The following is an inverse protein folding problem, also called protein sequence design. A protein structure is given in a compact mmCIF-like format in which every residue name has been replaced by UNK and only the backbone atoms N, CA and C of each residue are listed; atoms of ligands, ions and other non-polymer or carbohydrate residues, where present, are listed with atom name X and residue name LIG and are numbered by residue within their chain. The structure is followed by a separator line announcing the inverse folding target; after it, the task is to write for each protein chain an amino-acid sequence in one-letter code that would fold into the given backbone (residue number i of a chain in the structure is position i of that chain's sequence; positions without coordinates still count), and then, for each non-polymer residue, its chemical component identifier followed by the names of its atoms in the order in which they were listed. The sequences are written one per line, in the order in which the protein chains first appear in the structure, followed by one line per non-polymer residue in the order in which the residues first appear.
data_IF_155183181651
#
_entry.id   IF_155183181651
#
_cell.length_a   1.000
_cell.length_b   1.000
_cell.length_c   1.000
_cell.angle_alpha   90.00
_cell.angle_beta   90.00
_cell.angle_gamma   90.00
#
_symmetry.space_group_name_H-M   'P 1'
#
loop_
_entity.id
_entity.type
_entity.pdbx_description
1 polymer ?
#
# COMPACT_ATOMS: atom_id res chain seq x y z
N UNK A 1 -1.47 20.15 -32.56
CA UNK A 1 -1.43 19.30 -31.04
C UNK A 1 -2.42 19.35 -29.93
N UNK A 2 -3.36 20.17 -29.99
CA UNK A 2 -4.84 20.09 -28.81
C UNK A 2 -5.07 19.34 -29.35
N UNK A 3 -6.24 19.44 -31.04
CA UNK A 3 -6.88 18.24 -31.37
C UNK A 3 -7.04 16.98 -30.91
N UNK A 4 -6.28 16.21 -30.93
CA UNK A 4 -5.18 15.02 -30.77
C UNK A 4 -5.52 14.20 -29.32
N UNK A 5 -5.23 15.66 -28.32
CA UNK A 5 -5.20 15.20 -26.93
C UNK A 5 -7.09 15.78 -26.19
N UNK A 6 -7.85 16.58 -27.26
CA UNK A 6 -8.86 16.70 -27.17
C UNK A 6 -9.63 15.34 -27.17
N UNK A 7 -9.50 14.73 -28.68
CA UNK A 7 -10.14 13.66 -28.85
C UNK A 7 -9.61 12.53 -28.23
N UNK A 8 -8.52 12.21 -27.64
CA UNK A 8 -8.52 11.57 -25.97
C UNK A 8 -8.46 11.81 -24.67
N UNK A 9 -9.08 12.80 -24.80
CA UNK A 9 -10.31 12.88 -23.81
C UNK A 9 -11.11 12.76 -23.55
N UNK A 10 -12.16 13.33 -24.97
CA UNK A 10 -13.30 12.49 -25.24
C UNK A 10 -13.49 11.11 -25.16
N UNK A 11 -12.34 10.17 -26.17
CA UNK A 11 -12.85 9.15 -25.83
C UNK A 11 -12.64 8.67 -24.63
N UNK A 12 -11.51 8.61 -23.52
CA UNK A 12 -11.24 8.06 -22.09
C UNK A 12 -12.74 8.58 -21.51
N UNK A 13 -13.00 9.98 -21.86
CA UNK A 13 -14.65 10.08 -20.80
C UNK A 13 -15.50 9.12 -21.26
N UNK A 14 -15.53 9.08 -22.31
CA UNK A 14 -16.84 7.67 -22.98
C UNK A 14 -16.47 6.65 -22.16
N UNK A 15 -15.03 5.91 -22.41
CA UNK A 15 -14.90 4.61 -21.94
C UNK A 15 -15.23 4.49 -20.22
N UNK A 16 -15.03 6.02 -19.91
CA UNK A 16 -15.28 5.88 -18.13
C UNK A 16 -17.31 5.97 -18.16
N UNK A 17 -17.99 6.83 -18.96
CA UNK A 17 -19.03 6.81 -19.15
C UNK A 17 -19.58 5.60 -19.19
N UNK A 18 -19.16 4.46 -20.31
CA UNK A 18 -19.41 3.24 -20.60
C UNK A 18 -19.42 2.40 -19.16
N UNK A 19 -18.15 2.28 -18.80
CA UNK A 19 -17.87 1.52 -17.40
C UNK A 19 -18.77 1.70 -16.17
N UNK A 20 -19.29 3.22 -16.22
CA UNK A 20 -20.32 3.37 -15.12
C UNK A 20 -21.27 2.90 -15.51
N UNK A 21 -21.97 2.88 -17.12
CA UNK A 21 -23.30 2.43 -17.01
C UNK A 21 -23.65 1.02 -16.80
N UNK A 22 -22.29 -0.03 -16.85
CA UNK A 22 -21.87 -1.51 -17.15
C UNK A 22 -22.21 -1.55 -15.41
N UNK A 23 -21.82 -0.77 -14.18
CA UNK A 23 -21.09 -0.72 -13.02
C UNK A 23 -22.82 -0.85 -12.29
N UNK A 24 -23.86 0.60 -12.81
CA UNK A 24 -25.21 0.78 -12.23
C UNK A 24 -25.93 -0.75 -12.92
N UNK A 25 -26.17 -1.51 -14.06
CA UNK A 25 -26.06 -2.78 -14.38
C UNK A 25 -26.17 -3.92 -13.87
N UNK A 26 -24.43 -3.94 -13.23
CA UNK A 26 -24.59 -4.72 -12.52
C UNK A 26 -24.80 -4.88 -10.95
N UNK A 27 -24.85 -3.51 -10.32
CA UNK A 27 -25.53 -3.10 -9.04
C UNK A 27 -26.97 -3.50 -9.09
N UNK A 28 -27.37 -2.34 -10.38
CA UNK A 28 -29.32 -3.44 -10.24
C UNK A 28 -29.49 -4.73 -10.21
N UNK A 29 -28.55 -5.53 -10.91
CA UNK A 29 -29.02 -6.89 -10.95
C UNK A 29 -28.14 -7.95 -9.51
N UNK A 30 -27.10 -7.21 -8.52
CA UNK A 30 -26.57 -7.77 -7.40
C UNK A 30 -26.89 -6.93 -6.57
N UNK A 31 -27.32 -5.70 -6.31
CA UNK A 31 -27.98 -4.74 -5.39
C UNK A 31 -28.07 -5.08 -3.70
N UNK A 32 -28.76 -6.03 -3.63
CA UNK A 32 -28.96 -6.76 -2.29
C UNK A 32 -26.82 -7.14 -1.77
N UNK A 33 -26.64 -7.85 -2.66
CA UNK A 33 -25.31 -8.70 -2.43
C UNK A 33 -24.28 -8.01 -2.43
N UNK A 34 -24.06 -6.45 -3.11
CA UNK A 34 -23.11 -5.45 -2.96
C UNK A 34 -23.57 -4.49 -1.53
N UNK A 35 -24.86 -4.39 -1.15
CA UNK A 35 -25.04 -3.66 -0.16
C UNK A 35 -24.57 -4.23 0.90
N UNK A 36 -24.59 -5.46 0.87
CA UNK A 36 -24.46 -6.47 2.02
C UNK A 36 -22.57 -6.42 2.65
N UNK A 37 -22.01 -6.76 1.25
CA UNK A 37 -20.57 -6.37 0.89
C UNK A 37 -19.68 -4.85 1.11
N UNK A 38 -20.54 -3.74 0.93
CA UNK A 38 -19.98 -2.76 1.16
C UNK A 38 -20.51 -2.15 2.74
N UNK A 39 -21.82 -2.56 3.05
CA UNK A 39 -21.40 -2.93 4.61
C UNK A 39 -20.48 -3.64 5.29
N UNK A 40 -20.04 -4.76 5.27
CA UNK A 40 -19.18 -5.33 5.46
C UNK A 40 -17.91 -4.80 5.49
N UNK A 41 -17.67 -4.03 4.75
CA UNK A 41 -16.04 -3.04 4.04
C UNK A 41 -16.33 -1.91 5.06
N UNK A 42 -17.51 -1.23 5.48
CA UNK A 42 -17.47 -0.25 5.90
C UNK A 42 -17.29 -0.48 7.87
N UNK A 43 -17.79 -1.67 8.23
CA UNK A 43 -17.57 -2.53 9.55
C UNK A 43 -16.01 -2.15 9.85
N UNK A 44 -15.28 -2.56 8.92
CA UNK A 44 -13.89 -2.81 9.01
C UNK A 44 -13.20 -1.39 8.67
N UNK A 45 -13.78 -0.18 8.27
CA UNK A 45 -13.66 0.97 8.77
C UNK A 45 -13.05 1.15 7.02
N UNK A 46 -13.25 0.37 6.13
CA UNK A 46 -12.57 0.47 4.84
C UNK A 46 -14.00 1.43 3.55
N UNK A 47 -13.52 2.73 3.37
CA UNK A 47 -14.73 3.65 3.07
C UNK A 47 -15.57 2.60 1.69
N UNK A 48 -16.97 3.14 1.72
CA UNK A 48 -17.82 2.63 0.81
C UNK A 48 -17.59 3.87 -0.27
N UNK A 49 -16.61 4.05 -1.03
CA UNK A 49 -16.54 4.67 -2.02
C UNK A 49 -16.15 3.26 -3.00
N UNK A 50 -16.31 1.96 -3.25
CA UNK A 50 -16.71 0.87 -3.96
C UNK A 50 -16.73 1.49 -5.45
N UNK A 51 -17.31 2.40 -6.27
CA UNK A 51 -18.18 2.77 -7.21
C UNK A 51 -16.72 2.70 -8.21
N UNK A 52 -15.76 2.00 -8.02
CA UNK A 52 -14.35 1.80 -8.90
C UNK A 52 -13.15 0.63 -8.19
N UNK A 53 -13.93 -0.22 -7.77
CA UNK A 53 -12.77 -0.91 -6.91
C UNK A 53 -11.21 -0.25 -6.49
N UNK A 54 -11.59 0.75 -6.49
CA UNK A 54 -9.79 1.12 -5.92
C UNK A 54 -9.74 0.91 -4.70
N UNK A 55 -9.08 -0.24 -4.31
CA UNK A 55 -8.44 0.19 -2.79
C UNK A 55 -7.54 0.12 -2.65
N UNK A 56 -7.19 1.25 -1.57
CA UNK A 56 -5.96 2.04 -1.41
C UNK A 56 -4.65 0.51 -0.71
N UNK A 57 -3.60 0.79 0.12
CA UNK A 57 -3.03 -0.05 0.54
C UNK A 57 -3.48 -1.16 2.31
N UNK A 58 -3.89 0.54 2.44
CA UNK A 58 -4.78 0.09 3.73
C UNK A 58 -6.49 -0.02 3.69
N UNK A 59 -7.06 0.04 2.43
CA UNK A 59 -8.29 -0.41 2.34
C UNK A 59 -7.63 -2.48 2.10
N UNK A 60 -6.73 -2.62 1.39
CA UNK A 60 -6.22 -4.16 1.06
C UNK A 60 -5.91 -4.47 2.61
N UNK A 61 -4.67 -4.22 3.12
CA UNK A 61 -4.62 -4.08 4.45
C UNK A 61 -5.37 -4.58 5.63
N UNK A 62 -6.41 -3.74 5.77
CA UNK A 62 -8.05 -3.87 6.61
C UNK A 62 -8.90 -5.23 6.00
N UNK A 63 -8.80 -5.04 4.86
CA UNK A 63 -9.81 -6.51 4.39
C UNK A 63 -9.14 -7.79 4.42
N UNK A 64 -7.42 -8.05 4.48
CA UNK A 64 -7.10 -9.25 4.94
C UNK A 64 -6.73 -9.32 5.97
N UNK A 65 -6.59 -8.30 6.67
CA UNK A 65 -6.70 -8.67 8.15
C UNK A 65 -7.47 -9.06 8.90
N UNK A 66 -8.73 -8.33 8.24
CA UNK A 66 -10.19 -8.40 8.78
C UNK A 66 -10.97 -9.09 7.92
N UNK A 67 -10.18 -10.30 7.50
CA UNK A 67 -11.18 -11.12 6.40
C UNK A 67 -12.73 -11.66 6.86
N UNK A 68 -12.36 -12.28 7.87
CA UNK A 68 -13.12 -13.34 8.50
C UNK A 68 -14.22 -12.14 9.12
N UNK A 69 -13.57 -10.96 9.43
CA UNK A 69 -15.41 -9.69 9.81
C UNK A 69 -15.61 -9.61 8.15
N UNK A 70 -15.33 -9.33 7.34
CA UNK A 70 -15.75 -9.12 6.01
C UNK A 70 -16.62 -10.07 5.64
N UNK A 71 -16.33 -11.04 5.63
CA UNK A 71 -17.35 -12.43 5.34
C UNK A 71 -18.42 -13.05 6.28
N UNK A 72 -17.79 -12.47 7.23
CA UNK A 72 -18.97 -13.64 8.20
C UNK A 72 -20.21 -12.88 7.89
N UNK A 73 -20.87 -11.91 7.45
CA UNK A 73 -22.10 -11.49 7.01
C UNK A 73 -22.57 -12.10 6.14
N UNK A 74 -21.32 -12.03 4.98
CA UNK A 74 -21.77 -12.95 3.45
C UNK A 74 -22.12 -14.43 3.30
N UNK A 75 -20.96 -14.86 4.71
CA UNK A 75 -21.38 -16.31 4.97
C UNK A 75 -22.74 -17.06 5.41
N UNK A 76 -23.22 -16.05 6.47
CA UNK A 76 -24.79 -16.07 6.87
C UNK A 76 -25.45 -15.91 6.09
N UNK A 77 -25.83 -14.83 5.31
CA UNK A 77 -26.67 -15.26 3.84
C UNK A 77 -26.63 -16.28 2.47
N UNK A 78 -24.89 -16.60 2.41
CA UNK A 78 -24.46 -17.29 1.38
C UNK A 78 -24.04 -18.66 1.75
N UNK A 79 -24.25 -19.54 2.93
CA UNK A 79 -23.50 -20.60 3.44
C UNK A 79 -23.02 -21.25 2.60
N UNK A 80 -23.51 -21.54 1.21
CA UNK A 80 -23.87 -23.23 0.42
C UNK A 80 -23.21 -22.68 -0.60
N UNK A 81 -22.87 -21.31 -0.72
CA UNK A 81 -21.88 -20.44 -2.44
C UNK A 81 -20.74 -21.21 -2.37
N UNK A 82 -20.47 -22.06 -2.91
CA UNK A 82 -18.79 -22.64 -3.22
C UNK A 82 -18.08 -22.10 -3.75
N UNK A 83 -18.52 -21.16 -4.50
CA UNK A 83 -17.35 -20.16 -5.07
C UNK A 83 -17.53 -18.85 -3.88
N UNK A 84 -18.11 -18.37 -2.98
CA UNK A 84 -17.96 -17.63 -1.81
C UNK A 84 -16.78 -18.51 -1.02
N UNK A 85 -17.20 -19.68 -0.56
CA UNK A 85 -16.03 -20.24 0.35
C UNK A 85 -14.76 -20.61 0.11
N UNK A 86 -14.74 -20.95 -1.66
CA UNK A 86 -13.43 -20.51 -2.32
C UNK A 86 -12.53 -19.30 -2.32
N UNK A 87 -13.45 -18.66 -2.44
CA UNK A 87 -12.72 -16.89 -2.62
C UNK A 87 -12.65 -16.39 -1.20
N UNK A 88 -12.78 -17.13 -0.02
CA UNK A 88 -12.39 -16.78 1.61
C UNK A 88 -11.03 -17.85 1.57
N UNK A 89 -11.52 -18.74 1.51
CA UNK A 89 -10.12 -19.57 1.53
C UNK A 89 -8.90 -19.09 0.73
N UNK A 90 -9.03 -18.30 -0.61
CA UNK A 90 -7.77 -17.53 -1.30
C UNK A 90 -7.55 -16.61 -0.21
N UNK A 91 -8.64 -15.72 -0.24
CA UNK A 91 -8.26 -14.46 0.66
C UNK A 91 -7.48 -14.73 1.78
N UNK A 92 -7.79 -15.95 2.36
CA UNK A 92 -7.21 -15.96 4.32
C UNK A 92 -5.90 -16.59 3.65
N UNK A 93 -5.32 -17.44 2.37
CA UNK A 93 -4.01 -17.57 2.37
C UNK A 93 -3.39 -16.45 1.97
N UNK A 94 -3.73 -15.46 1.20
CA UNK A 94 -3.34 -14.17 0.46
C UNK A 94 -2.79 -13.41 1.79
N UNK A 95 -3.32 -13.52 2.82
CA UNK A 95 -3.43 -12.62 4.19
C UNK A 95 -2.61 -13.05 4.87
N UNK A 96 -2.43 -14.28 5.15
CA UNK A 96 -1.26 -15.06 5.67
C UNK A 96 0.35 -14.71 4.88
N UNK A 97 -0.04 -14.74 4.02
CA UNK A 97 1.35 -14.51 2.48
C UNK A 97 1.74 -13.29 3.22
N UNK A 98 0.49 -11.85 3.38
CA UNK A 98 0.97 -10.81 3.07
C UNK A 98 1.69 -10.64 5.09
N UNK A 99 1.05 -11.05 5.95
CA UNK A 99 1.82 -11.31 7.10
C UNK A 99 2.94 -11.74 7.38
N UNK A 100 3.27 -12.59 6.64
CA UNK A 100 5.26 -12.76 6.72
C UNK A 100 5.61 -11.38 5.27
N UNK A 101 5.09 -11.40 4.63
CA UNK A 101 5.45 -9.83 3.71
C UNK A 101 5.92 -9.05 4.48
N UNK A 102 5.35 -8.21 5.65
CA UNK A 102 5.21 -7.31 6.78
C UNK A 102 6.75 -7.02 7.62
N UNK A 103 7.79 -7.99 7.59
CA UNK A 103 8.73 -8.08 7.97
C UNK A 103 9.48 -6.32 7.61
N UNK A 104 10.04 -5.90 8.77
CA UNK A 104 11.02 -4.78 8.59
C UNK A 104 12.04 -5.26 8.67
N UNK A 105 12.59 -6.02 9.11
CA UNK A 105 13.55 -6.90 9.39
C UNK A 105 14.60 -7.32 8.45
N UNK A 106 15.46 -7.91 8.44
CA UNK A 106 16.23 -9.32 8.10
C UNK A 106 15.60 -10.27 8.46
N UNK A 107 14.85 -11.33 7.65
CA UNK A 107 14.33 -12.35 7.18
C UNK A 107 15.41 -13.24 7.55
N UNK A 108 15.15 -14.37 8.38
CA UNK A 108 15.86 -15.24 9.49
C UNK A 108 15.69 -16.68 7.76
N UNK A 109 16.52 -17.56 8.30
CA UNK A 109 16.41 -18.91 7.08
C UNK A 109 14.57 -19.47 7.39
N UNK A 110 14.13 -19.54 8.40
CA UNK A 110 13.15 -20.09 9.02
C UNK A 110 12.01 -19.28 8.31
N UNK A 111 12.02 -18.24 8.26
CA UNK A 111 10.56 -17.10 8.09
C UNK A 111 11.03 -17.51 6.37
N UNK A 112 12.11 -17.03 5.76
CA UNK A 112 11.78 -17.47 4.48
C UNK A 112 11.65 -18.68 3.82
N UNK A 113 11.63 -20.00 4.70
CA UNK A 113 10.81 -21.16 4.36
C UNK A 113 9.18 -21.26 4.36
N UNK A 114 9.22 -20.57 5.91
CA UNK A 114 7.86 -20.25 5.99
C UNK A 114 6.94 -19.46 5.29
N UNK A 115 7.74 -18.56 4.11
CA UNK A 115 7.11 -17.81 3.62
C UNK A 115 6.83 -18.46 2.11
N UNK A 116 7.91 -19.40 1.55
CA UNK A 116 7.75 -20.05 0.66
C UNK A 116 6.57 -21.10 0.83
N UNK A 117 6.71 -21.84 1.78
CA UNK A 117 5.78 -23.05 1.94
C UNK A 117 3.77 -22.20 1.62
N UNK A 118 4.04 -21.17 2.74
CA UNK A 118 2.94 -20.34 2.47
C UNK A 118 2.18 -19.52 1.41
N UNK A 119 3.34 -19.88 0.43
CA UNK A 119 2.87 -18.88 -0.98
C UNK A 119 3.26 -19.81 -1.88
N UNK A 120 3.03 -21.57 -1.63
CA UNK A 120 3.04 -22.80 -2.75
C UNK A 120 1.91 -22.73 -1.91
N UNK A 121 1.32 -22.84 -0.85
CA UNK A 121 -0.10 -23.28 -0.28
C UNK A 121 -0.85 -22.35 -1.24
N UNK A 122 -0.87 -21.00 -1.34
CA UNK A 122 -1.88 -20.38 -1.27
C UNK A 122 -1.94 -20.80 -3.29
N UNK A 123 -0.12 -20.56 -4.19
CA UNK A 123 -0.50 -21.14 -5.45
C UNK A 123 -1.44 -22.28 -5.59
N UNK A 124 -0.96 -23.20 -5.16
CA UNK A 124 -1.82 -24.50 -5.39
C UNK A 124 -3.53 -24.28 -5.41
N UNK A 125 -3.54 -23.76 -4.32
CA UNK A 125 -4.91 -23.39 -3.69
C UNK A 125 -5.72 -22.39 -4.84
N UNK A 126 -4.93 -21.59 -5.64
CA UNK A 126 -5.83 -21.15 -6.57
C UNK A 126 -5.38 -21.60 -7.91
N UNK A 127 -4.74 -22.94 -8.12
CA UNK A 127 -4.59 -23.49 -9.17
C UNK A 127 -5.95 -24.53 -9.17
N UNK A 128 -6.32 -25.36 -8.00
CA UNK A 128 -7.29 -26.13 -7.93
C UNK A 128 -8.50 -25.71 -8.21
N UNK A 129 -9.12 -24.24 -7.79
CA UNK A 129 -9.99 -23.36 -7.73
C UNK A 129 -10.35 -22.46 -8.70
N UNK A 130 -9.30 -22.12 -9.09
CA UNK A 130 -9.59 -20.62 -10.09
C UNK A 130 -8.39 -20.53 -11.72
N UNK A 131 -8.14 -22.21 -11.91
CA UNK A 131 -7.20 -22.09 -13.44
C UNK A 131 -7.62 -21.34 -14.28
N UNK A 132 -8.95 -21.17 -14.40
CA UNK A 132 -9.58 -20.60 -15.50
C UNK A 132 -9.67 -18.70 -15.05
N UNK A 133 -8.90 -18.42 -14.11
CA UNK A 133 -8.80 -16.84 -13.70
C UNK A 133 -6.97 -16.53 -14.85
N UNK A 134 -7.05 -15.67 -15.76
CA UNK A 134 -5.81 -14.88 -16.31
C UNK A 134 -4.71 -14.42 -15.45
N UNK A 135 -3.66 -15.00 -15.48
CA UNK A 135 -2.87 -14.51 -14.25
C UNK A 135 -2.41 -12.44 -14.54
N UNK A 136 -2.56 -11.64 -13.59
CA UNK A 136 -1.97 -11.05 -14.01
C UNK A 136 -0.74 -10.51 -13.74
N UNK A 137 -0.02 -9.52 -14.30
CA UNK A 137 1.57 -9.31 -14.20
C UNK A 137 2.12 -8.87 -12.07
N UNK A 138 1.16 -8.73 -11.27
CA UNK A 138 1.68 -8.78 -10.16
C UNK A 138 1.09 -10.50 -9.66
N UNK A 139 0.50 -10.83 -9.78
CA UNK A 139 0.52 -12.34 -9.53
C UNK A 139 1.68 -13.19 -10.15
N UNK A 140 1.95 -13.47 -10.88
CA UNK A 140 3.23 -13.58 -11.60
C UNK A 140 4.59 -12.93 -11.12
N UNK A 141 4.32 -11.58 -10.86
CA UNK A 141 5.69 -11.53 -9.78
C UNK A 141 5.87 -12.08 -8.18
N UNK A 142 4.43 -12.22 -7.82
CA UNK A 142 4.52 -12.73 -6.77
C UNK A 142 4.45 -14.40 -6.32
N UNK A 143 4.16 -15.05 -7.15
CA UNK A 143 4.27 -16.75 -7.65
C UNK A 143 6.08 -16.97 -8.37
N UNK A 144 6.17 -16.21 -8.91
CA UNK A 144 7.69 -16.74 -9.68
C UNK A 144 8.90 -16.13 -9.50
N UNK A 145 9.10 -14.61 -9.17
CA UNK A 145 9.98 -13.98 -8.86
C UNK A 145 10.26 -13.52 -7.22
N UNK A 146 9.40 -13.50 -5.85
CA UNK A 146 9.46 -12.84 -4.91
C UNK A 146 10.23 -13.83 -4.28
N UNK A 147 10.72 -15.46 -4.80
CA UNK A 147 11.36 -16.00 -3.36
C UNK A 147 12.62 -16.01 -4.06
N UNK A 148 13.13 -15.47 -5.01
CA UNK A 148 14.50 -15.50 -5.52
C UNK A 148 14.65 -14.05 -5.29
N UNK A 149 14.36 -13.24 -5.56
CA UNK A 149 14.43 -11.60 -4.63
C UNK A 149 14.16 -11.87 -2.79
N UNK A 150 13.88 -12.35 -2.08
CA UNK A 150 13.27 -13.03 -0.84
C UNK A 150 14.54 -13.44 -0.38
N UNK A 151 15.36 -14.63 -1.39
CA UNK A 151 16.49 -14.94 -0.76
C UNK A 151 18.12 -13.89 -0.87
N UNK A 152 17.76 -13.64 -2.52
CA UNK A 152 18.75 -12.29 -2.65
C UNK A 152 19.11 -11.31 -1.40
N UNK A 153 18.01 -10.52 -0.90
CA UNK A 153 17.44 -9.17 -0.45
C UNK A 153 17.47 -9.70 1.05
N UNK A 154 17.01 -10.68 1.20
CA UNK A 154 16.73 -11.08 2.66
C UNK A 154 15.52 -10.27 3.13
N UNK A 155 14.58 -9.39 2.89
CA UNK A 155 13.73 -8.33 3.28
C UNK A 155 12.84 -7.83 1.88
N UNK A 156 11.90 -7.85 2.10
CA UNK A 156 10.77 -8.11 0.80
C UNK A 156 10.39 -6.39 0.52
N UNK A 157 10.39 -5.87 2.06
CA UNK A 157 9.97 -4.58 2.26
C UNK A 157 10.37 -3.36 1.78
N UNK A 158 11.70 -3.64 2.03
CA UNK A 158 12.90 -2.25 1.57
C UNK A 158 12.90 -1.95 0.00
N UNK A 159 12.36 -2.20 -0.57
CA UNK A 159 12.06 -2.19 -1.93
C UNK A 159 10.73 -1.65 -2.24
N UNK A 160 10.06 -1.67 -1.28
CA UNK A 160 8.28 -1.00 -1.66
C UNK A 160 8.52 0.46 -1.85
N UNK A 161 7.24 0.41 -2.67
CA UNK A 161 7.24 1.83 -2.65
C UNK A 161 6.30 2.83 -1.66
N UNK A 162 6.35 2.30 -0.95
CA UNK A 162 5.30 2.53 0.46
C UNK A 162 6.27 3.78 0.96
N UNK A 163 8.08 4.19 1.46
CA UNK A 163 8.07 5.42 1.25
C UNK A 163 7.96 6.45 0.59
N UNK A 164 7.63 5.94 -0.52
CA UNK A 164 7.88 7.13 -1.52
C UNK A 164 6.21 7.70 -1.58
N UNK A 165 5.43 7.05 -1.59
CA UNK A 165 3.82 7.20 -1.06
C UNK A 165 3.61 8.09 0.07
N UNK A 166 4.69 8.03 0.58
CA UNK A 166 4.89 8.62 2.52
C UNK A 166 4.99 9.82 2.15
N UNK A 167 6.17 9.83 1.46
CA UNK A 167 6.69 11.82 0.76
C UNK A 167 5.55 12.38 0.23
N UNK A 168 5.32 11.67 -0.96
CA UNK A 168 4.21 12.49 -1.75
C UNK A 168 3.05 12.96 -0.66
N UNK A 169 2.59 12.43 0.23
CA UNK A 169 1.89 13.17 0.87
C UNK A 169 2.17 14.05 2.04
N UNK A 170 3.40 14.35 2.28
CA UNK A 170 4.01 14.97 2.84
C UNK A 170 4.17 16.30 2.13
N UNK A 171 4.88 16.29 0.88
CA UNK A 171 5.01 17.11 -0.10
C UNK A 171 3.47 18.18 -0.29
N UNK A 172 2.41 16.77 -0.50
CA UNK A 172 1.48 17.36 -0.76
C UNK A 172 0.56 18.53 -0.29
N UNK A 173 0.98 17.91 1.72
CA UNK A 173 0.21 18.86 2.47
C UNK A 173 1.40 19.73 2.75
N UNK A 174 2.45 20.43 2.78
CA UNK A 174 3.30 21.56 2.45
C UNK A 174 3.46 22.21 1.15
N UNK A 175 2.59 21.43 0.04
CA UNK A 175 2.42 22.16 -0.83
C UNK A 175 1.02 23.60 -0.65
N UNK A 176 0.34 22.76 0.39
CA UNK A 176 -1.13 23.90 0.89
C UNK A 176 -0.62 24.74 1.64
N UNK A 177 0.77 24.75 2.44
CA UNK A 177 0.86 25.60 3.25
C UNK A 177 1.88 26.36 3.44
N UNK A 178 2.48 26.42 2.57
CA UNK A 178 3.76 26.87 1.43
C UNK A 178 3.23 27.89 0.82
N UNK A 179 3.44 29.26 1.56
CA UNK A 179 2.73 30.52 0.50
C UNK A 179 4.09 30.93 -0.03
N UNK A 180 4.47 31.32 -1.46
CA UNK A 180 5.71 31.99 -2.16
C UNK A 180 5.40 32.88 -2.88
N UNK A 181 6.57 33.49 -3.58
CA UNK A 181 6.01 34.39 -4.60
C UNK A 181 6.04 34.33 -5.65
N UNK A 182 6.89 32.71 -5.78
CA UNK A 182 6.59 32.20 -6.98
C UNK A 182 6.94 30.70 -7.32
N UNK A 183 6.51 29.99 -8.14
CA UNK A 183 6.45 28.10 -7.82
C UNK A 183 7.87 27.46 -7.45
N UNK A 184 8.73 28.35 -7.91
CA UNK A 184 10.13 27.76 -8.17
C UNK A 184 10.90 28.10 -6.51
N UNK A 185 10.43 29.32 -5.94
CA UNK A 185 10.77 28.90 -4.55
C UNK A 185 10.11 28.69 -3.62
N UNK A 186 8.56 28.29 -4.18
CA UNK A 186 7.53 27.65 -3.74
C UNK A 186 8.79 25.95 -3.42
N UNK A 187 8.97 25.56 -4.23
CA UNK A 187 9.69 24.29 -4.18
C UNK A 187 10.84 23.97 -3.81
N UNK A 188 11.84 24.57 -3.81
CA UNK A 188 12.95 25.28 -2.81
C UNK A 188 12.61 25.07 -1.59
N UNK A 189 11.47 25.72 -1.05
CA UNK A 189 10.99 25.79 0.08
C UNK A 189 10.58 24.46 0.60
N UNK A 190 9.58 23.99 0.36
CA UNK A 190 9.59 22.59 0.44
C UNK A 190 10.03 21.73 0.60
N UNK A 191 11.45 21.38 -0.47
CA UNK A 191 12.52 20.45 -0.56
C UNK A 191 13.31 20.99 0.44
N UNK A 192 13.60 22.32 1.25
CA UNK A 192 14.41 22.56 2.39
C UNK A 192 13.79 22.16 3.43
N UNK A 193 12.29 22.33 3.82
CA UNK A 193 11.58 21.96 5.15
C UNK A 193 11.81 20.11 5.16
N UNK A 194 12.06 19.50 3.94
CA UNK A 194 11.45 18.03 4.16
C UNK A 194 13.15 17.68 4.88
N UNK A 195 13.99 18.26 4.13
CA UNK A 195 15.28 17.73 4.56
C UNK A 195 15.94 18.44 5.82
N UNK A 196 15.50 19.41 6.30
CA UNK A 196 15.49 19.77 7.67
C UNK A 196 14.28 18.95 8.78
N UNK A 197 13.20 18.77 8.77
CA UNK A 197 12.59 17.58 9.33
C UNK A 197 13.25 16.15 9.15
N UNK A 198 13.53 15.55 8.33
CA UNK A 198 14.11 14.41 8.20
C UNK A 198 15.79 14.36 9.13
N UNK A 199 16.15 15.71 8.96
CA UNK A 199 17.62 15.80 9.70
C UNK A 199 17.03 15.99 11.47
N UNK A 200 16.14 16.78 11.81
CA UNK A 200 15.68 16.48 13.07
C UNK A 200 15.35 15.73 13.67
N UNK A 201 14.54 14.66 12.89
CA UNK A 201 14.18 12.82 13.22
C UNK A 201 15.16 12.48 13.18
N UNK A 202 15.85 12.13 12.47
CA UNK A 202 17.30 11.40 12.51
C UNK A 202 18.19 11.77 13.74
N UNK A 203 18.54 13.04 13.74
CA UNK A 203 19.54 13.51 15.03
C UNK A 203 18.63 13.16 16.49
N UNK A 204 17.40 12.94 16.41
CA UNK A 204 16.28 12.67 17.85
C UNK A 204 16.08 11.59 17.81
N UNK A 205 16.01 10.76 16.94
CA UNK A 205 16.07 8.54 16.77
C UNK A 205 17.14 8.40 16.89
N UNK A 206 18.54 8.95 16.46
CA UNK A 206 19.71 8.20 16.35
C UNK A 206 20.09 7.51 18.18
N UNK A 207 19.17 7.78 19.07
CA UNK A 207 19.57 7.14 20.43
C UNK A 207 19.16 5.46 20.26
N UNK A 208 18.71 4.73 19.05
CA UNK A 208 18.33 3.53 19.32
C UNK A 208 18.70 2.72 18.38
N UNK A 209 20.13 2.20 18.13
CA UNK A 209 20.64 0.81 18.47
C UNK A 209 21.83 0.70 16.96
N UNK A 210 22.38 1.82 16.42
CA UNK A 210 23.69 1.55 15.72
C UNK A 210 24.78 1.83 16.03
N UNK A 211 26.28 1.42 16.25
CA UNK A 211 26.97 2.18 16.68
C UNK A 211 28.18 3.12 15.58
N UNK A 212 27.56 3.92 16.03
CA UNK A 212 28.30 5.42 15.03
C UNK A 212 29.77 5.12 15.48
N UNK A 213 30.24 5.67 14.46
CA UNK A 213 31.45 5.86 14.28
C UNK A 213 32.18 6.94 14.72
N UNK A 214 33.52 7.49 15.26
CA UNK A 214 33.67 8.64 16.30
C UNK A 214 33.85 9.78 15.44
N UNK A 215 33.91 9.46 14.30
CA UNK A 215 33.72 10.84 12.96
C UNK A 215 32.07 11.43 12.78
N UNK A 216 31.16 9.82 12.96
CA UNK A 216 29.65 10.63 12.75
C UNK A 216 29.67 11.15 14.28
N UNK A 217 29.58 10.64 15.29
CA UNK A 217 29.60 11.69 16.77
C UNK A 217 30.34 12.55 16.72
N UNK A 218 31.61 13.18 16.12
CA UNK A 218 32.01 14.41 16.73
C UNK A 218 31.40 15.62 15.36
N UNK A 219 30.85 14.45 13.99
CA UNK A 219 29.65 15.48 13.10
C UNK A 219 28.60 16.16 14.03
N UNK A 220 28.23 15.32 14.28
CA UNK A 220 26.55 15.34 15.20
C UNK A 220 26.79 16.30 16.34
N UNK A 221 27.87 16.54 17.41
CA UNK A 221 28.08 16.72 18.38
C UNK A 221 28.68 18.84 17.80
N UNK A 222 29.20 18.83 16.70
CA UNK A 222 29.05 20.39 15.92
C UNK A 222 27.85 20.56 15.61
N UNK A 223 27.14 20.31 15.15
CA UNK A 223 25.67 20.34 14.31
C UNK A 223 24.90 20.44 15.47
N UNK A 224 24.73 20.07 16.88
CA UNK A 224 23.88 20.05 17.50
C UNK A 224 24.58 21.45 18.85
N UNK A 225 25.61 22.04 18.67
CA UNK A 225 26.58 22.78 19.22
C UNK A 225 26.06 24.77 18.45
N UNK A 226 25.91 24.07 17.31
CA UNK A 226 25.25 25.15 16.13
C UNK A 226 23.68 25.47 16.75
N UNK A 227 22.62 24.79 16.51
CA UNK A 227 21.54 24.32 16.95
C UNK A 227 21.12 24.86 18.36
N UNK A 228 22.27 25.26 19.46
CA UNK A 228 22.18 26.36 20.39
C UNK A 228 22.28 27.82 20.20
N UNK A 229 23.24 27.81 19.74
CA UNK A 229 23.98 29.09 19.28
C UNK A 229 22.87 29.62 18.40
N UNK A 230 21.71 29.41 17.49
CA UNK A 230 20.83 29.73 17.29
C UNK A 230 19.73 29.99 18.11
N UNK A 231 19.25 29.24 19.12
CA UNK A 231 18.27 29.39 20.17
C UNK A 231 18.78 30.44 21.35
N UNK A 232 19.78 30.96 21.44
CA UNK A 232 20.01 31.84 22.28
C UNK A 232 20.22 33.12 21.57
N UNK A 233 19.95 33.87 20.49
CA UNK A 233 19.08 35.29 19.94
C UNK A 233 18.23 35.45 19.41
N UNK A 234 16.93 34.87 19.77
CA UNK A 234 15.51 34.88 20.05
C UNK A 234 14.77 35.14 21.46
#
# INVERSE_FOLDING_TARGET
MNENRINSLNEKAQQESQLRQKIVDIENQLGEQVQLLNKSFARIGVSEKLYFFKFTGNHVKKIISRIEDVVAPLAQELKENEVIVKTMNALQRMGYVQELSDSKMVLKEKDQEEFAHALYDLLNYLIDNFADLNVKYKPHFLFKHILEFMIKFKNIQMFSEQSIESVHRIVNQDLKRVTAPDEEYKLKQILRWNLEKNFIHDALCADFTMPMSAHQREKQSRLLGNLNELNINQ
#
